data_IF_925655848939
#
_entry.id   IF_925655848939
#
_cell.length_a   1.000
_cell.length_b   1.000
_cell.length_c   1.000
_cell.angle_alpha   90.00
_cell.angle_beta   90.00
_cell.angle_gamma   90.00
#
_symmetry.space_group_name_H-M   'P 1'
#
loop_
_entity.id
_entity.type
_entity.pdbx_description
1 polymer ?
#
# COMPACT_ATOMS: atom_id res chain seq x y z
N UNK A 1 57.21 -49.98 29.34
CA UNK A 1 57.40 -50.13 28.29
C UNK A 1 57.12 -49.26 27.33
N UNK A 2 57.55 -48.98 26.64
CA UNK A 2 57.36 -48.01 24.77
C UNK A 2 57.29 -46.53 24.69
N UNK A 3 58.22 -46.73 24.53
CA UNK A 3 57.58 -44.83 23.61
C UNK A 3 56.51 -44.66 22.95
N UNK A 4 56.48 -43.85 22.79
CA UNK A 4 55.75 -42.56 21.48
C UNK A 4 56.01 -41.56 21.49
N UNK A 5 56.53 -41.13 20.48
CA UNK A 5 57.48 -39.72 20.10
C UNK A 5 56.48 -38.56 19.78
N UNK A 6 56.81 -37.48 19.96
CA UNK A 6 55.60 -36.02 19.37
C UNK A 6 56.47 -35.81 18.38
N UNK A 7 55.58 -36.02 17.18
CA UNK A 7 56.19 -34.97 16.05
C UNK A 7 55.47 -34.01 15.75
N UNK A 8 55.86 -33.18 15.59
CA UNK A 8 56.05 -31.86 14.91
C UNK A 8 55.60 -32.03 13.47
N UNK A 9 54.39 -30.97 13.17
CA UNK A 9 54.64 -30.72 11.92
C UNK A 9 55.57 -29.23 11.22
N UNK A 10 55.27 -29.55 9.76
CA UNK A 10 56.45 -28.37 9.01
C UNK A 10 55.18 -27.35 8.61
N UNK A 11 56.04 -25.97 8.87
CA UNK A 11 55.09 -24.73 8.53
C UNK A 11 55.27 -25.02 6.91
N UNK A 12 54.53 -25.01 5.73
CA UNK A 12 54.46 -24.41 4.75
C UNK A 12 53.84 -23.19 4.67
N UNK A 13 54.61 -22.24 4.25
CA UNK A 13 54.05 -21.25 3.52
C UNK A 13 53.82 -21.55 2.11
N UNK A 14 52.43 -20.72 2.11
CA UNK A 14 51.68 -20.66 0.89
C UNK A 14 51.96 -18.84 0.91
N UNK A 15 52.40 -18.99 -0.64
CA UNK A 15 52.55 -17.84 -1.34
C UNK A 15 51.39 -17.22 -1.73
N UNK A 16 51.11 -16.04 -1.10
CA UNK A 16 49.92 -15.20 -1.83
C UNK A 16 49.96 -15.24 -3.54
N UNK A 17 48.90 -16.17 -3.96
CA UNK A 17 48.05 -15.61 -5.65
C UNK A 17 47.05 -14.44 -5.32
N UNK A 18 47.75 -13.10 -6.02
CA UNK A 18 47.04 -12.00 -6.57
C UNK A 18 45.74 -12.98 -7.45
N UNK A 19 44.65 -12.50 -6.08
CA UNK A 19 43.28 -12.64 -7.42
C UNK A 19 43.05 -11.29 -7.93
N UNK A 20 43.26 -11.60 -9.12
CA UNK A 20 42.75 -10.40 -10.26
C UNK A 20 41.38 -10.01 -9.29
N UNK A 21 41.45 -8.29 -8.81
CA UNK A 21 39.88 -7.46 -8.70
C UNK A 21 39.49 -7.46 -10.13
N UNK A 22 38.68 -7.91 -10.74
CA UNK A 22 37.71 -7.58 -11.91
C UNK A 22 37.38 -6.18 -11.26
N UNK A 23 37.76 -4.96 -12.02
CA UNK A 23 36.54 -4.17 -12.05
C UNK A 23 35.61 -4.15 -12.80
N UNK A 24 34.68 -4.57 -12.04
CA UNK A 24 33.25 -4.21 -12.56
C UNK A 24 33.23 -2.56 -12.93
N UNK A 25 33.25 -1.92 -14.21
CA UNK A 25 33.15 -0.94 -14.64
C UNK A 25 31.97 -0.16 -13.94
N UNK A 26 32.38 0.85 -13.18
CA UNK A 26 30.59 1.57 -12.55
C UNK A 26 29.73 2.62 -14.38
N UNK A 27 29.51 1.86 -14.62
CA UNK A 27 28.59 2.33 -16.04
C UNK A 27 27.69 2.61 -15.35
N UNK A 28 26.99 3.67 -15.08
CA UNK A 28 25.52 4.78 -14.58
C UNK A 28 24.69 3.81 -15.19
N UNK A 29 24.28 2.43 -14.61
CA UNK A 29 22.36 2.47 -14.42
C UNK A 29 22.33 3.49 -13.91
N UNK A 30 21.16 3.87 -14.69
CA UNK A 30 20.09 4.78 -14.49
C UNK A 30 19.38 3.95 -13.48
N UNK A 31 19.07 3.98 -12.30
CA UNK A 31 18.44 3.57 -11.84
C UNK A 31 16.89 3.54 -12.10
N UNK A 32 16.28 3.14 -13.03
CA UNK A 32 14.86 3.14 -13.80
C UNK A 32 13.84 2.47 -12.42
N UNK A 33 13.48 3.49 -12.17
CA UNK A 33 12.45 3.66 -11.13
C UNK A 33 10.99 2.18 -11.83
N UNK A 34 10.69 1.27 -11.02
CA UNK A 34 9.88 0.32 -11.36
C UNK A 34 8.17 1.10 -11.62
N UNK A 35 8.15 1.74 -10.76
CA UNK A 35 6.41 2.40 -10.45
C UNK A 35 6.65 3.82 -11.03
N UNK A 36 5.95 4.21 -11.84
CA UNK A 36 5.35 5.75 -12.15
C UNK A 36 5.19 6.37 -10.88
N UNK A 37 6.27 7.73 -11.01
CA UNK A 37 5.65 8.81 -9.30
C UNK A 37 4.69 9.28 -9.54
N UNK A 38 4.21 9.65 -8.66
CA UNK A 38 2.73 10.27 -8.24
C UNK A 38 3.31 11.70 -8.52
N UNK A 39 2.84 12.23 -9.30
CA UNK A 39 2.76 14.40 -9.16
C UNK A 39 2.00 14.94 -8.18
N UNK A 40 1.98 14.85 -7.23
CA UNK A 40 1.29 15.08 -5.86
C UNK A 40 1.10 16.40 -6.24
N UNK A 41 1.63 17.33 -6.61
CA UNK A 41 1.58 18.84 -6.98
C UNK A 41 0.58 19.22 -7.77
N UNK A 42 0.03 18.30 -9.04
CA UNK A 42 -0.76 18.40 -9.88
C UNK A 42 -1.83 18.01 -9.02
N UNK A 43 -2.33 16.85 -8.05
CA UNK A 43 -3.24 16.84 -7.49
C UNK A 43 -3.34 17.65 -6.41
N UNK A 44 -2.51 18.07 -6.08
CA UNK A 44 -3.07 19.63 -4.81
C UNK A 44 -3.62 20.42 -5.77
N UNK A 45 -2.96 20.99 -6.64
CA UNK A 45 -3.80 21.89 -7.59
C UNK A 45 -5.13 21.35 -8.42
N UNK A 46 -5.47 20.38 -8.62
CA UNK A 46 -6.91 19.68 -9.12
C UNK A 46 -7.66 19.78 -7.51
N UNK A 47 -7.29 19.12 -6.52
CA UNK A 47 -8.12 19.14 -5.64
C UNK A 47 -7.19 20.00 -4.08
N UNK A 48 -7.81 21.57 -4.36
CA UNK A 48 -7.36 22.46 -3.22
C UNK A 48 -8.21 22.44 -2.21
N UNK A 49 -7.63 22.57 -0.76
CA UNK A 49 -8.28 22.40 -0.31
C UNK A 49 -9.29 23.44 0.63
N UNK A 50 -9.14 24.40 -0.09
CA UNK A 50 -9.94 25.91 0.13
C UNK A 50 -11.10 25.56 -0.48
N UNK A 51 -10.59 25.20 -1.85
CA UNK A 51 -12.18 24.58 -2.77
C UNK A 51 -13.31 23.44 -2.16
N UNK A 52 -12.27 22.51 -1.70
CA UNK A 52 -13.07 21.32 -0.90
C UNK A 52 -13.86 21.70 -0.24
N UNK A 53 -13.57 22.73 0.77
CA UNK A 53 -13.97 23.22 2.07
C UNK A 53 -15.54 24.22 1.54
N UNK A 54 -15.03 24.81 0.79
CA UNK A 54 -15.94 25.86 0.50
C UNK A 54 -17.13 24.85 -0.33
N UNK A 55 -17.40 24.17 -1.20
CA UNK A 55 -17.71 22.80 -1.38
C UNK A 55 -18.65 21.91 -0.12
N UNK A 56 -17.92 21.78 0.77
CA UNK A 56 -18.39 21.29 2.56
C UNK A 56 -19.76 21.88 2.60
N UNK A 57 -18.86 23.69 2.74
CA UNK A 57 -20.07 24.54 3.50
C UNK A 57 -21.40 24.39 2.64
N UNK A 58 -21.35 24.54 1.07
CA UNK A 58 -22.24 24.95 0.20
C UNK A 58 -22.95 23.67 0.08
N UNK A 59 -22.76 22.36 0.42
CA UNK A 59 -23.63 21.03 0.31
C UNK A 59 -24.15 21.12 1.74
N UNK A 60 -23.63 21.51 2.73
CA UNK A 60 -24.16 21.80 4.19
C UNK A 60 -25.93 22.75 4.30
N UNK A 61 -25.37 23.53 3.47
CA UNK A 61 -26.44 24.65 3.21
C UNK A 61 -27.45 24.41 2.12
N UNK A 62 -27.31 23.48 0.83
CA UNK A 62 -28.60 23.07 0.45
C UNK A 62 -29.18 22.40 1.55
N UNK A 63 -28.39 21.22 2.00
CA UNK A 63 -29.22 20.18 2.98
C UNK A 63 -29.86 20.91 4.09
N UNK A 64 -29.75 22.53 4.22
CA UNK A 64 -30.40 23.09 5.61
C UNK A 64 -31.66 23.57 4.76
N UNK A 65 -31.66 24.07 3.42
CA UNK A 65 -32.26 24.56 2.84
C UNK A 65 -33.69 23.73 2.36
N UNK A 66 -33.09 22.64 2.27
CA UNK A 66 -34.33 21.48 1.85
C UNK A 66 -34.50 21.10 3.25
N UNK A 67 -34.46 21.21 4.09
CA UNK A 67 -34.82 20.67 5.56
C UNK A 67 -34.52 21.69 6.60
N UNK A 68 -35.51 22.76 6.97
CA UNK A 68 -35.33 23.70 7.73
C UNK A 68 -34.33 23.08 9.45
N UNK A 69 -35.18 22.62 9.70
CA UNK A 69 -35.50 21.48 10.79
C UNK A 69 -34.03 20.43 10.79
N UNK A 70 -33.47 20.29 9.91
CA UNK A 70 -32.34 19.24 10.55
C UNK A 70 -31.09 19.66 11.20
N UNK A 71 -31.04 21.38 11.22
CA UNK A 71 -29.34 21.87 11.67
C UNK A 71 -30.61 23.01 12.67
N UNK A 72 -30.52 22.92 13.94
CA UNK A 72 -31.21 24.13 14.53
C UNK A 72 -30.20 24.93 15.44
N UNK A 73 -28.91 24.80 15.38
CA UNK A 73 -28.08 25.22 15.73
C UNK A 73 -26.69 25.64 14.83
N UNK A 74 -26.21 26.80 15.44
CA UNK A 74 -24.92 26.97 14.18
C UNK A 74 -24.09 25.79 14.62
N UNK A 75 -23.67 25.30 15.79
CA UNK A 75 -22.80 24.65 15.84
C UNK A 75 -22.88 23.40 15.30
N UNK A 76 -24.52 22.74 15.58
CA UNK A 76 -24.73 21.30 14.58
C UNK A 76 -24.19 21.98 12.43
N UNK A 77 -24.66 23.03 12.46
CA UNK A 77 -23.73 23.44 10.97
C UNK A 77 -22.92 23.31 10.83
N UNK A 78 -21.87 23.68 11.95
CA UNK A 78 -20.06 23.48 11.72
C UNK A 78 -20.13 22.25 11.73
N UNK A 79 -20.23 21.29 13.00
CA UNK A 79 -20.21 19.78 12.91
C UNK A 79 -20.77 19.11 11.90
N UNK A 80 -21.85 19.79 10.99
CA UNK A 80 -21.43 18.63 9.93
C UNK A 80 -21.37 19.15 8.78
N UNK A 81 -20.45 20.32 8.20
CA UNK A 81 -19.26 21.30 7.43
C UNK A 81 -18.11 20.28 7.65
N UNK A 82 -17.89 19.79 9.18
CA UNK A 82 -16.68 19.15 8.86
C UNK A 82 -16.67 18.13 9.00
N UNK A 83 -17.74 17.16 9.00
CA UNK A 83 -18.09 15.78 9.14
C UNK A 83 -18.29 15.63 7.50
N UNK A 84 -18.63 16.05 6.34
CA UNK A 84 -18.55 16.38 4.76
C UNK A 84 -17.31 17.09 4.56
N UNK A 85 -16.61 17.58 5.06
CA UNK A 85 -15.21 18.53 4.62
C UNK A 85 -14.34 17.47 4.21
N UNK A 86 -13.18 17.92 3.69
CA UNK A 86 -11.96 17.18 3.78
C UNK A 86 -10.93 17.05 5.14
N UNK A 87 -11.03 16.03 4.63
CA UNK A 87 -10.61 14.78 5.72
C UNK A 87 -9.24 14.06 6.19
N UNK A 88 -8.60 13.44 6.84
CA UNK A 88 -7.99 12.09 6.71
C UNK A 88 -8.92 10.93 6.09
N UNK A 89 -8.50 10.50 4.68
CA UNK A 89 -9.45 8.97 4.65
C UNK A 89 -8.45 7.92 4.16
N UNK A 90 -8.94 6.71 3.78
CA UNK A 90 -8.50 6.20 2.99
C UNK A 90 -8.09 6.12 2.07
N UNK A 91 -6.90 5.91 1.71
CA UNK A 91 -6.14 6.31 0.01
C UNK A 91 -6.80 5.31 -0.91
N UNK A 92 -7.82 5.60 -1.61
CA UNK A 92 -8.05 4.51 -2.67
C UNK A 92 -7.99 5.63 -4.05
N UNK A 93 -7.76 6.90 -4.20
CA UNK A 93 -7.87 7.72 -4.94
C UNK A 93 -7.14 8.90 -5.08
N UNK A 94 -6.76 9.83 -5.99
CA UNK A 94 -5.76 11.08 -6.08
C UNK A 94 -6.44 12.23 -4.69
N UNK A 95 -7.61 12.17 -4.73
CA UNK A 95 -7.92 13.24 -3.94
C UNK A 95 -7.81 12.94 -2.53
N UNK A 96 -7.65 12.10 -2.15
CA UNK A 96 -7.68 11.74 -0.73
C UNK A 96 -5.69 11.89 -0.36
N UNK A 97 -4.92 11.63 -1.04
CA UNK A 97 -3.85 11.76 -1.10
C UNK A 97 -3.53 13.49 -0.87
N UNK A 98 -4.25 14.24 -2.15
CA UNK A 98 -3.72 15.40 -2.24
C UNK A 98 -4.51 15.89 -1.08
N UNK A 99 -5.39 15.77 -0.20
CA UNK A 99 -6.13 16.43 0.61
C UNK A 99 -5.60 15.87 2.14
N UNK A 100 -4.64 14.83 2.23
CA UNK A 100 -4.06 14.56 3.36
C UNK A 100 -3.03 15.41 3.28
N UNK A 101 -2.05 14.92 2.29
CA UNK A 101 -0.90 16.15 2.19
C UNK A 101 -0.81 17.91 2.23
N UNK A 102 -2.21 18.20 1.73
CA UNK A 102 -1.98 19.82 2.11
C UNK A 102 -2.57 19.98 3.80
N UNK A 103 -3.42 18.92 3.90
CA UNK A 103 -3.69 18.86 5.61
C UNK A 103 -2.05 19.15 6.61
N UNK A 104 -1.36 18.15 6.32
CA UNK A 104 -0.41 18.00 6.42
C UNK A 104 0.57 19.39 6.76
N UNK A 105 0.63 20.00 5.48
CA UNK A 105 1.14 21.40 5.03
C UNK A 105 0.66 22.27 6.23
N UNK A 106 -0.71 22.28 6.42
CA UNK A 106 -0.97 22.99 7.07
C UNK A 106 -1.67 23.29 8.32
N UNK A 107 -1.14 21.88 8.75
CA UNK A 107 -0.87 21.62 10.65
C UNK A 107 0.56 21.76 10.63
N UNK A 108 1.81 22.20 9.90
CA UNK A 108 2.57 22.23 10.43
C UNK A 108 4.05 21.35 10.79
N UNK A 109 3.42 20.18 10.84
CA UNK A 109 4.03 18.81 11.74
C UNK A 109 5.10 18.96 12.28
N UNK A 110 5.73 19.23 13.75
CA UNK A 110 7.12 20.08 13.77
C UNK A 110 8.52 18.83 13.44
N UNK A 111 9.53 19.22 12.99
CA UNK A 111 10.65 18.35 12.64
C UNK A 111 11.38 17.36 13.61
N UNK A 112 10.65 17.35 15.50
CA UNK A 112 11.21 16.69 15.95
C UNK A 112 9.77 15.83 16.44
N UNK A 113 8.72 15.27 15.37
CA UNK A 113 8.07 14.00 15.32
C UNK A 113 8.78 12.91 14.92
N UNK A 114 8.64 11.52 14.84
CA UNK A 114 8.83 10.52 14.58
C UNK A 114 8.32 10.80 13.32
N UNK A 115 9.17 10.84 11.60
CA UNK A 115 8.32 10.33 10.71
C UNK A 115 9.11 9.05 10.44
N UNK A 116 7.87 8.24 9.70
CA UNK A 116 8.39 7.17 9.58
C UNK A 116 7.98 6.74 8.10
N UNK A 117 9.01 6.68 7.31
CA UNK A 117 9.28 6.75 5.82
C UNK A 117 8.33 5.24 5.28
N UNK A 118 7.55 6.04 4.00
CA UNK A 118 6.15 5.25 3.61
C UNK A 118 6.05 5.28 2.28
N UNK A 119 6.13 4.10 1.30
CA UNK A 119 6.03 4.56 -0.04
C UNK A 119 4.41 4.16 -0.08
N UNK A 120 3.45 5.01 -0.37
CA UNK A 120 1.71 4.95 -0.68
C UNK A 120 1.85 4.61 -2.60
N UNK A 121 0.98 3.81 -2.48
CA UNK A 121 0.07 3.81 -3.82
C UNK A 121 -0.87 4.59 -4.23
N UNK A 122 -0.92 4.87 -5.14
CA UNK A 122 -2.76 5.54 -6.26
C UNK A 122 -2.65 4.60 -7.25
N UNK A 123 -3.85 4.29 -7.63
CA UNK A 123 -4.15 3.40 -8.07
C UNK A 123 -4.66 3.69 -9.98
N UNK A 124 -4.25 3.72 -10.93
CA UNK A 124 -4.42 3.69 -12.38
C UNK A 124 -5.45 2.28 -12.62
N UNK A 125 -6.45 2.41 -13.41
CA UNK A 125 -7.30 1.02 -13.80
C UNK A 125 -6.33 0.28 -14.92
N UNK A 126 -6.58 -0.77 -14.94
CA UNK A 126 -5.83 -0.92 -16.32
C UNK A 126 -4.71 -2.48 -16.11
N UNK A 127 -3.66 -2.42 -16.94
CA UNK A 127 -2.32 -3.25 -16.63
C UNK A 127 -1.49 -2.23 -17.16
N UNK A 128 -0.27 -2.31 -15.94
CA UNK A 128 0.83 -1.77 -16.34
C UNK A 128 1.43 -1.73 -17.35
N UNK A 129 2.29 -0.76 -17.77
CA UNK A 129 3.63 -1.66 -19.03
C UNK A 129 5.05 -2.60 -18.54
N UNK A 130 5.13 -1.96 -17.32
CA UNK A 130 6.45 -3.02 -16.52
C UNK A 130 5.61 -3.74 -15.84
N UNK A 131 5.65 -5.27 -15.90
CA UNK A 131 4.40 -6.14 -15.27
C UNK A 131 5.37 -6.70 -13.58
N UNK A 132 6.17 -5.57 -13.39
CA UNK A 132 6.98 -6.00 -12.30
C UNK A 132 5.90 -4.94 -11.16
N UNK A 133 5.24 -4.18 -11.76
CA UNK A 133 4.95 -2.85 -10.75
C UNK A 133 4.25 -3.24 -10.04
N UNK A 134 4.01 -2.74 -8.58
CA UNK A 134 3.08 -2.96 -7.61
C UNK A 134 1.46 -2.94 -8.27
N UNK A 135 0.52 -3.80 -8.22
CA UNK A 135 -0.45 -3.69 -8.95
C UNK A 135 -1.85 -5.13 -8.30
N UNK A 136 -2.77 -4.39 -8.85
CA UNK A 136 -4.14 -5.85 -8.38
C UNK A 136 -4.26 -6.31 -9.41
N UNK A 137 -5.01 -7.41 -9.59
CA UNK A 137 -5.50 -8.21 -10.67
C UNK A 137 -4.29 -8.43 -11.88
N UNK A 138 -5.06 -8.84 -12.91
CA UNK A 138 -4.46 -8.90 -14.14
C UNK A 138 -3.65 -9.87 -14.26
N UNK A 139 -2.17 -9.29 -15.16
CA UNK A 139 -1.32 -10.48 -15.64
C UNK A 139 0.02 -10.14 -14.54
N UNK A 140 0.08 -11.34 -13.38
CA UNK A 140 1.21 -11.59 -12.64
C UNK A 140 2.49 -11.42 -13.27
N UNK A 141 3.54 -10.97 -12.92
CA UNK A 141 5.06 -10.57 -12.78
C UNK A 141 5.15 -12.42 -12.08
N UNK A 142 5.23 -13.49 -13.48
CA UNK A 142 5.00 -15.33 -12.68
C UNK A 142 5.79 -15.51 -14.15
N UNK A 143 6.92 -16.30 -13.97
CA UNK A 143 7.74 -17.06 -14.95
C UNK A 143 6.30 -18.25 -15.64
N UNK A 144 6.75 -18.27 -16.88
CA UNK A 144 5.80 -19.38 -17.29
C UNK A 144 6.82 -20.69 -17.09
N UNK A 145 7.35 -21.09 -16.81
CA UNK A 145 8.40 -22.33 -16.19
C UNK A 145 7.88 -22.65 -15.10
N UNK A 146 7.50 -22.00 -14.22
CA UNK A 146 6.71 -22.51 -12.65
C UNK A 146 5.65 -22.76 -12.97
N UNK A 147 4.99 -23.85 -11.88
CA UNK A 147 3.94 -24.02 -11.87
C UNK A 147 2.73 -23.30 -11.61
N UNK A 148 1.67 -23.17 -11.55
CA UNK A 148 0.49 -22.58 -11.20
C UNK A 148 -0.16 -22.63 -9.90
N UNK A 149 -0.02 -21.84 -8.90
CA UNK A 149 -0.30 -22.33 -7.52
C UNK A 149 -1.68 -22.84 -7.06
N UNK A 150 -2.02 -23.80 -6.75
CA UNK A 150 -3.07 -24.30 -6.08
C UNK A 150 -3.18 -24.32 -4.38
N UNK A 151 -4.17 -24.84 -4.04
CA UNK A 151 -4.86 -24.34 -2.91
C UNK A 151 -4.69 -26.28 -2.54
N UNK A 152 -5.31 -26.49 -1.30
CA UNK A 152 -5.50 -27.38 -0.54
C UNK A 152 -5.96 -28.45 -0.80
N UNK A 153 -6.88 -28.55 -1.84
CA UNK A 153 -7.94 -28.74 -2.52
C UNK A 153 -7.76 -29.43 -4.01
N UNK A 154 -6.28 -28.76 -4.62
CA UNK A 154 -5.89 -28.22 -6.04
C UNK A 154 -6.69 -28.28 -6.84
N UNK A 155 -7.45 -27.13 -5.78
CA UNK A 155 -7.96 -25.80 -7.26
C UNK A 155 -7.21 -24.30 -7.68
N UNK A 156 -6.74 -24.40 -8.41
CA UNK A 156 -5.89 -23.12 -9.12
C UNK A 156 -6.24 -21.56 -8.23
N UNK A 157 -5.30 -21.26 -7.92
CA UNK A 157 -5.30 -20.08 -7.07
C UNK A 157 -5.82 -18.77 -7.77
N UNK A 158 -6.20 -17.60 -7.42
CA UNK A 158 -6.26 -16.55 -8.09
C UNK A 158 -5.41 -15.71 -7.71
N UNK A 159 -4.79 -14.70 -8.82
CA UNK A 159 -3.82 -13.95 -8.55
C UNK A 159 -4.54 -12.32 -8.35
N UNK A 160 -4.00 -12.50 -7.04
CA UNK A 160 -4.76 -11.14 -6.26
C UNK A 160 -3.76 -9.50 -6.08
N UNK A 161 -2.94 -9.81 -6.29
CA UNK A 161 -1.91 -8.43 -6.64
C UNK A 161 -0.17 -8.89 -6.34
N UNK A 162 -0.28 -7.95 -6.71
CA UNK A 162 1.81 -7.85 -5.76
C UNK A 162 2.66 -6.28 -5.67
N UNK A 163 3.31 -6.71 -5.05
CA UNK A 163 4.29 -5.30 -4.46
C UNK A 163 5.87 -6.08 -5.44
N UNK A 164 6.24 -4.25 -5.69
CA UNK A 164 7.63 -4.77 -6.22
C UNK A 164 8.16 -3.30 -5.06
N UNK A 165 9.26 -3.73 -4.27
CA UNK A 165 10.25 -3.40 -3.31
C UNK A 165 11.30 -2.59 -3.83
N UNK A 166 11.44 -2.41 -5.50
CA UNK A 166 12.74 -1.91 -5.85
C UNK A 166 12.94 -0.87 -5.75
N UNK A 167 11.64 0.03 -5.70
CA UNK A 167 11.82 1.37 -5.48
C UNK A 167 12.05 1.56 -3.73
N UNK A 168 11.67 1.22 -3.16
CA UNK A 168 11.61 1.08 -2.00
C UNK A 168 12.58 0.51 -0.74
N UNK A 169 13.71 0.03 -1.35
CA UNK A 169 14.74 -0.74 -1.16
C UNK A 169 15.61 -0.48 0.54
N UNK A 170 15.30 1.14 0.59
CA UNK A 170 15.95 1.58 1.66
C UNK A 170 15.00 1.67 2.73
N UNK A 171 13.54 1.76 2.12
CA UNK A 171 12.45 1.53 3.56
C UNK A 171 12.30 -0.34 3.75
N UNK A 172 12.08 -1.02 3.02
CA UNK A 172 12.20 -2.15 3.18
C UNK A 172 12.96 -3.14 3.42
N UNK A 173 14.37 -2.96 3.58
CA UNK A 173 15.52 -3.55 3.12
C UNK A 173 15.32 -5.11 3.96
N UNK A 174 16.53 -5.93 3.33
CA UNK A 174 16.94 -7.31 3.80
C UNK A 174 15.95 -8.31 3.37
N UNK A 175 15.14 -8.14 1.89
CA UNK A 175 14.13 -8.66 0.97
C UNK A 175 14.97 -10.02 0.54
N UNK A 176 13.98 -11.31 0.74
CA UNK A 176 14.76 -12.58 0.03
C UNK A 176 14.13 -12.70 -1.68
N UNK A 177 13.92 -11.07 -2.07
CA UNK A 177 13.53 -10.92 -3.45
C UNK A 177 12.72 -9.42 -3.90
N UNK A 178 12.60 -8.82 -5.17
CA UNK A 178 12.04 -7.47 -5.16
C UNK A 178 10.72 -7.52 -5.45
N UNK A 179 10.26 -8.39 -5.44
CA UNK A 179 8.28 -8.87 -5.93
C UNK A 179 8.24 -9.68 -4.94
N UNK A 180 6.84 -9.57 -4.51
CA UNK A 180 6.04 -10.80 -3.94
C UNK A 180 5.00 -10.71 -4.43
N UNK A 181 4.46 -11.87 -4.54
CA UNK A 181 3.27 -12.22 -5.47
C UNK A 181 2.25 -12.66 -4.74
N UNK A 182 1.41 -12.32 -4.60
CA UNK A 182 -0.02 -12.65 -3.55
C UNK A 182 -0.97 -13.68 -4.75
N UNK A 183 -1.28 -14.60 -4.31
CA UNK A 183 -2.31 -15.56 -4.56
C UNK A 183 -3.49 -15.81 -3.88
N UNK A 184 -4.79 -16.33 -3.86
CA UNK A 184 -5.50 -16.60 -2.99
C UNK A 184 -7.09 -17.15 -3.52
N UNK A 185 -7.70 -17.75 -2.90
CA UNK A 185 -9.24 -17.69 -3.27
C UNK A 185 -10.17 -16.94 -2.83
N UNK A 186 -11.35 -17.03 -3.20
CA UNK A 186 -12.41 -15.57 -2.61
C UNK A 186 -12.60 -16.04 -1.44
N UNK A 187 -12.40 -17.28 -0.62
CA UNK A 187 -12.35 -17.11 0.78
C UNK A 187 -11.90 -16.71 1.57
N UNK A 188 -10.48 -16.51 1.28
CA UNK A 188 -9.39 -15.52 1.50
C UNK A 188 -9.79 -14.42 2.29
N UNK A 189 -10.70 -13.53 1.23
CA UNK A 189 -11.09 -12.31 2.16
C UNK A 189 -11.73 -12.25 3.42
N UNK A 190 -12.34 -13.36 3.61
CA UNK A 190 -13.49 -13.46 4.65
C UNK A 190 -13.07 -14.70 5.83
N UNK A 191 -12.17 -15.53 5.43
CA UNK A 191 -11.26 -16.33 6.79
C UNK A 191 -9.51 -15.61 7.01
N UNK A 192 -10.20 -15.62 8.11
CA UNK A 192 -8.86 -15.55 9.53
C UNK A 192 -7.99 -16.35 9.46
N UNK A 193 -8.13 -17.67 8.63
CA UNK A 193 -7.18 -18.74 9.05
C UNK A 193 -6.29 -18.73 7.75
N UNK A 194 -4.69 -18.17 7.78
CA UNK A 194 -3.65 -18.31 7.55
C UNK A 194 -3.60 -19.13 6.24
N UNK A 195 -4.10 -19.89 5.62
CA UNK A 195 -4.52 -20.70 4.67
C UNK A 195 -4.91 -20.38 3.68
N UNK A 196 -5.45 -18.88 3.71
CA UNK A 196 -6.28 -18.50 2.12
C UNK A 196 -4.90 -17.80 1.62
N UNK A 197 -4.38 -17.04 1.84
CA UNK A 197 -2.98 -16.60 0.96
C UNK A 197 -1.90 -17.15 0.49
N UNK A 198 -1.07 -16.69 -0.43
CA UNK A 198 -0.04 -17.64 -0.76
C UNK A 198 0.57 -16.63 -1.17
N UNK A 199 2.20 -16.70 -0.44
CA UNK A 199 3.08 -14.63 -1.01
C UNK A 199 4.51 -15.79 -1.01
N UNK A 200 4.78 -15.35 -2.51
CA UNK A 200 5.51 -15.27 -3.49
C UNK A 200 6.90 -14.40 -3.77
N UNK A 201 8.21 -14.93 -2.86
CA UNK A 201 8.94 -14.35 -3.32
C UNK A 201 9.77 -14.21 -4.92
N UNK A 202 10.00 -13.17 -5.54
CA UNK A 202 10.52 -13.22 -7.31
C UNK A 202 11.09 -12.40 -7.12
N UNK A 203 12.74 -12.35 -7.95
CA UNK A 203 13.89 -11.35 -8.42
C UNK A 203 13.24 -10.57 -9.54
N UNK A 204 13.95 -9.29 -9.51
CA UNK A 204 13.84 -8.50 -10.75
C UNK A 204 14.63 -9.60 -12.08
N UNK A 205 14.37 -9.31 -13.37
CA UNK A 205 15.04 -9.38 -14.18
C UNK A 205 14.51 -11.01 -15.23
N UNK A 206 13.51 -11.52 -14.33
CA UNK A 206 12.87 -12.70 -14.92
C UNK A 206 12.84 -12.23 -16.34
N UNK A 207 12.44 -13.66 -17.38
CA UNK A 207 12.69 -13.36 -18.66
C UNK A 207 11.16 -14.63 -19.09
N UNK A 208 10.44 -14.52 -20.05
CA UNK A 208 9.34 -15.14 -20.03
C UNK A 208 7.99 -15.91 -19.47
N UNK A 209 8.04 -14.76 -18.89
CA UNK A 209 6.66 -14.08 -17.86
C UNK A 209 5.68 -14.42 -18.18
N UNK A 210 4.69 -15.68 -18.06
CA UNK A 210 3.47 -15.69 -18.39
C UNK A 210 2.20 -15.28 -19.18
N UNK A 211 2.09 -15.83 -20.35
CA UNK A 211 0.57 -15.31 -21.33
C UNK A 211 -0.46 -15.22 -20.35
N UNK A 212 -2.16 -14.59 -21.12
CA UNK A 212 -3.10 -14.44 -20.64
C UNK A 212 -3.66 -15.82 -20.77
N UNK A 213 -3.12 -16.40 -22.15
CA UNK A 213 -3.63 -18.10 -22.01
C UNK A 213 -3.08 -19.11 -21.06
N UNK A 214 -2.34 -19.01 -20.64
CA UNK A 214 -1.80 -19.75 -19.48
C UNK A 214 -2.10 -19.58 -18.22
N UNK A 215 -3.17 -18.31 -17.87
CA UNK A 215 -3.56 -18.29 -16.65
C UNK A 215 -4.60 -19.13 -16.58
N UNK A 216 -5.21 -20.10 -15.31
CA UNK A 216 -6.47 -20.91 -15.46
C UNK A 216 -7.16 -20.18 -14.89
N UNK A 217 -8.64 -20.39 -15.58
CA UNK A 217 -9.37 -19.68 -14.59
C UNK A 217 -10.09 -20.31 -13.60
N UNK A 218 -10.61 -18.88 -12.82
CA UNK A 218 -10.79 -18.72 -11.35
C UNK A 218 -12.06 -18.34 -11.47
N UNK A 219 -12.91 -18.51 -9.90
CA UNK A 219 -13.88 -18.41 -9.67
C UNK A 219 -13.94 -16.69 -9.59
N UNK A 220 -12.72 -15.89 -8.85
CA UNK A 220 -12.74 -14.86 -8.18
C UNK A 220 -12.40 -13.97 -9.60
N UNK A 221 -12.77 -13.14 -9.68
CA UNK A 221 -12.44 -12.07 -10.84
C UNK A 221 -11.87 -10.26 -10.10
N UNK A 222 -11.32 -10.20 -10.13
CA UNK A 222 -10.34 -8.75 -10.02
C UNK A 222 -9.97 -8.07 -11.00
N UNK A 223 -10.68 -6.92 -11.30
CA UNK A 223 -10.20 -5.92 -12.14
C UNK A 223 -9.20 -5.21 -11.96
N UNK A 224 -8.13 -5.62 -13.34
CA UNK A 224 -6.93 -4.89 -13.06
C UNK A 224 -6.68 -3.65 -12.68
N UNK A 225 -5.89 -3.21 -12.14
CA UNK A 225 -5.19 -1.94 -11.63
C UNK A 225 -3.81 -1.43 -10.98
N UNK A 226 -3.01 -0.87 -11.41
CA UNK A 226 -1.67 -0.45 -11.06
C UNK A 226 -1.22 0.60 -9.89
N UNK A 227 -0.36 0.66 -9.33
CA UNK A 227 -0.40 2.06 -8.42
C UNK A 227 0.89 2.62 -8.81
N UNK A 228 0.96 4.34 -9.13
CA UNK A 228 1.82 5.03 -8.81
C UNK A 228 2.26 5.48 -7.61
N UNK A 229 3.27 5.69 -7.51
CA UNK A 229 3.87 5.31 -5.82
C UNK A 229 4.34 7.24 -5.83
N UNK A 230 4.00 7.45 -4.54
CA UNK A 230 4.30 8.47 -3.68
C UNK A 230 5.23 8.40 -2.67
N UNK A 231 6.04 8.80 -2.51
CA UNK A 231 7.32 9.07 -1.05
C UNK A 231 6.82 9.87 0.08
N UNK A 232 6.09 9.22 0.98
CA UNK A 232 5.38 9.62 2.32
C UNK A 232 6.34 9.51 3.22
N UNK A 233 5.55 10.01 4.69
CA UNK A 233 6.05 9.18 5.72
C UNK A 233 4.60 8.72 6.64
N UNK A 234 4.49 8.05 7.12
CA UNK A 234 3.57 8.26 8.67
C UNK A 234 4.17 8.91 10.19
N UNK A 235 3.26 8.89 10.50
CA UNK A 235 3.70 9.93 12.11
C UNK A 235 2.54 9.33 12.99
N UNK A 236 3.17 8.32 13.42
CA UNK A 236 2.19 7.53 14.67
C UNK A 236 2.18 8.88 15.48
N UNK A 237 2.91 9.38 16.38
CA UNK A 237 2.91 10.48 16.99
C UNK A 237 2.44 11.89 16.61
N UNK A 238 2.32 12.24 15.80
CA UNK A 238 1.63 13.45 15.58
C UNK A 238 0.51 13.21 15.55
N UNK A 239 -0.29 12.60 16.33
CA UNK A 239 -2.37 12.23 16.27
C UNK A 239 -2.44 13.58 16.90
N UNK A 240 -1.41 14.50 18.27
CA UNK A 240 -1.87 15.08 18.81
C UNK A 240 -1.44 16.75 18.22
N UNK A 241 -0.92 16.67 17.51
CA UNK A 241 -0.53 17.83 16.51
C UNK A 241 -1.94 18.11 15.83
N UNK A 242 -2.83 16.94 15.14
CA UNK A 242 -4.17 17.43 14.59
C UNK A 242 -4.98 17.91 15.72
N UNK A 243 -4.63 17.44 17.14
CA UNK A 243 -5.93 18.29 18.17
C UNK A 243 -5.49 19.75 18.61
N UNK A 244 -3.95 20.12 18.31
CA UNK A 244 -3.20 21.36 19.15
C UNK A 244 -3.01 22.13 18.29
N UNK A 245 -4.42 23.15 17.95
CA UNK A 245 -4.13 24.61 17.92
C UNK A 245 -5.70 25.20 18.18
N UNK A 246 -6.75 25.09 18.74
CA UNK A 246 -8.03 25.55 18.72
C UNK A 246 -8.03 25.47 20.08
N UNK A 247 -9.39 26.42 20.68
CA UNK A 247 -10.22 26.39 21.76
C UNK A 247 -11.61 25.28 21.19
N UNK A 248 -11.22 24.96 20.00
CA UNK A 248 -12.11 23.84 19.56
C UNK A 248 -12.20 22.57 18.94
N UNK A 249 -12.05 21.26 19.30
CA UNK A 249 -11.71 20.48 19.81
C UNK A 249 -11.91 19.21 18.62
N UNK A 250 -12.49 19.93 17.49
CA UNK A 250 -13.21 19.32 16.18
C UNK A 250 -12.77 19.56 14.92
N UNK A 251 -11.06 20.18 14.64
CA UNK A 251 -11.11 20.86 13.11
C UNK A 251 -11.09 19.51 12.26
N UNK A 252 -10.76 18.19 12.96
CA UNK A 252 -10.26 17.05 12.01
C UNK A 252 -11.19 15.81 12.12
N UNK A 253 -12.34 15.83 11.08
CA UNK A 253 -12.98 14.27 11.61
C UNK A 253 -11.37 13.42 10.81
N UNK A 254 -11.15 12.01 11.54
CA UNK A 254 -9.81 11.03 11.35
C UNK A 254 -8.91 12.02 10.95
N UNK A 255 -8.23 12.81 12.04
CA UNK A 255 -6.88 12.26 12.24
C UNK A 255 -5.90 11.94 12.21
N UNK A 256 -6.08 10.41 12.79
CA UNK A 256 -5.39 9.34 12.61
C UNK A 256 -5.06 8.75 11.30
N UNK A 257 -5.88 9.13 10.14
CA UNK A 257 -5.57 8.80 8.86
C UNK A 257 -5.04 9.80 8.58
N UNK A 258 -4.65 10.92 9.17
CA UNK A 258 -3.95 12.07 8.47
C UNK A 258 -2.23 11.79 9.29
N UNK A 259 -2.09 11.31 10.18
CA UNK A 259 -1.03 11.06 11.41
C UNK A 259 -0.56 9.30 10.48
N UNK A 260 -1.29 8.40 10.34
CA UNK A 260 -1.03 7.16 9.93
C UNK A 260 -1.56 7.16 8.58
N UNK A 261 -1.23 6.98 7.12
CA UNK A 261 -1.98 6.71 6.12
C UNK A 261 -2.56 5.44 5.90
N UNK A 262 -3.79 5.05 5.74
CA UNK A 262 -4.28 3.81 5.70
C UNK A 262 -4.49 3.44 3.59
N UNK A 263 -4.61 2.90 3.33
CA UNK A 263 -4.59 2.19 1.62
C UNK A 263 -2.96 1.37 1.68
N UNK A 264 -2.89 1.16 0.30
CA UNK A 264 -1.58 0.09 -0.30
C UNK A 264 -0.68 0.80 -0.29
N UNK A 265 0.80 0.48 0.75
CA UNK A 265 1.90 0.86 1.09
C UNK A 265 2.93 -0.16 1.17
N UNK A 266 4.14 0.40 1.16
CA UNK A 266 5.22 -0.45 1.69
C UNK A 266 6.02 0.48 2.89
N UNK A 267 6.33 -0.14 3.81
CA UNK A 267 6.46 0.90 5.27
C UNK A 267 5.88 1.53 6.09
N UNK A 268 6.27 2.61 6.91
CA UNK A 268 5.46 3.15 7.69
C UNK A 268 4.64 2.06 8.52
N UNK A 269 3.75 2.11 9.28
CA UNK A 269 3.04 1.52 10.36
C UNK A 269 1.56 0.86 10.05
N UNK A 270 1.53 0.06 10.50
CA UNK A 270 0.00 -0.83 10.62
C UNK A 270 -1.12 0.23 10.98
N UNK A 271 -1.87 0.46 9.87
CA UNK A 271 -3.26 1.33 10.40
C UNK A 271 -4.34 0.83 11.03
N UNK A 272 -4.20 -0.18 12.43
CA UNK A 272 -5.17 -0.97 12.57
C UNK A 272 -6.68 -0.21 12.44
N UNK A 273 -7.68 -1.09 11.90
CA UNK A 273 -8.84 -1.38 11.82
C UNK A 273 -9.52 -1.19 13.16
N UNK A 274 -9.13 -2.81 13.74
CA UNK A 274 -9.91 -3.50 14.70
C UNK A 274 -8.73 -3.27 15.53
N UNK A 275 -8.62 -4.10 16.66
CA UNK A 275 -7.68 -4.28 17.43
C UNK A 275 -6.34 -4.31 16.81
N UNK A 276 -5.53 -3.73 17.69
CA UNK A 276 -4.07 -4.18 17.22
C UNK A 276 -3.46 -5.61 17.37
N UNK A 277 -2.70 -6.51 16.08
CA UNK A 277 -2.64 -7.85 16.21
C UNK A 277 -0.80 -7.45 16.54
N UNK A 278 -0.44 -8.50 17.57
CA UNK A 278 1.26 -9.39 17.48
C UNK A 278 1.40 -10.31 16.24
N UNK A 279 2.33 -9.96 15.27
CA UNK A 279 2.46 -11.10 14.43
C UNK A 279 4.24 -11.06 14.36
N UNK A 280 4.40 -11.73 13.94
CA UNK A 280 5.97 -12.00 14.05
C UNK A 280 6.44 -11.40 12.69
N UNK A 281 7.74 -10.88 13.18
CA UNK A 281 8.56 -10.00 12.04
C UNK A 281 8.49 -8.81 12.40
N UNK A 282 8.72 -7.88 11.22
CA UNK A 282 8.33 -6.62 11.43
C UNK A 282 7.37 -5.86 10.71
N UNK A 283 6.45 -4.79 10.27
CA UNK A 283 5.50 -4.54 9.42
C UNK A 283 6.39 -4.41 7.74
N UNK A 284 5.70 -4.29 7.30
CA UNK A 284 6.55 -4.97 5.77
C UNK A 284 5.63 -3.95 4.73
N UNK A 285 4.37 -4.33 4.46
CA UNK A 285 3.15 -3.51 3.84
C UNK A 285 2.13 -3.74 3.81
N UNK A 286 1.33 -2.84 3.28
CA UNK A 286 -0.45 -3.41 3.76
C UNK A 286 -1.10 -3.04 2.17
N UNK A 287 -2.01 -4.42 2.06
CA UNK A 287 -2.50 -3.89 0.79
C UNK A 287 -4.27 -3.53 1.16
N UNK A 288 -4.38 -2.48 1.06
CA UNK A 288 -5.57 -1.71 1.06
C UNK A 288 -6.86 -2.70 -0.13
N UNK A 289 -7.71 -2.31 0.26
CA UNK A 289 -9.10 -2.51 -0.72
C UNK A 289 -9.48 -1.31 -1.44
N UNK A 290 -10.00 -1.62 -2.92
CA UNK A 290 -9.77 -0.92 -3.61
C UNK A 290 -11.32 -0.54 -4.02
N UNK A 291 -11.27 0.96 -3.49
CA UNK A 291 -13.01 1.35 -3.10
C UNK A 291 -12.64 2.69 -4.21
N UNK A 292 -12.68 2.93 -5.33
CA UNK A 292 -12.52 4.63 -6.23
C UNK A 292 -13.30 5.23 -5.78
N UNK A 293 -13.32 6.80 -5.86
CA UNK A 293 -13.96 7.72 -5.23
C UNK A 293 -15.29 7.72 -5.95
N UNK A 294 -16.31 7.42 -5.36
CA UNK A 294 -17.19 8.00 -6.43
C UNK A 294 -17.81 9.35 -6.27
N UNK A 295 -18.48 9.80 -7.56
CA UNK A 295 -19.13 11.00 -7.89
C UNK A 295 -17.77 12.18 -7.61
N UNK A 296 -16.52 11.98 -7.36
CA UNK A 296 -15.72 12.81 -7.86
C UNK A 296 -15.18 12.36 -9.21
N UNK A 297 -14.59 13.89 -9.71
CA UNK A 297 -13.79 13.51 -11.28
C UNK A 297 -12.37 12.67 -10.44
N UNK A 298 -11.49 11.84 -11.56
CA UNK A 298 -10.69 11.18 -10.99
C UNK A 298 -10.57 10.00 -10.15
N UNK A 299 -11.65 9.41 -9.89
CA UNK A 299 -11.96 8.07 -9.54
C UNK A 299 -10.75 7.40 -9.28
N UNK A 300 -9.90 7.20 -10.47
CA UNK A 300 -8.59 6.39 -10.76
C UNK A 300 -7.31 7.68 -10.83
N UNK A 301 -5.83 7.57 -11.09
CA UNK A 301 -5.17 8.72 -11.46
C UNK A 301 -5.18 8.45 -13.29
N UNK A 302 -5.92 7.41 -14.23
CA UNK A 302 -6.69 7.83 -15.81
C UNK A 302 -7.71 7.99 -15.93
N UNK A 303 -8.73 7.74 -14.83
CA UNK A 303 -9.87 7.74 -15.80
C UNK A 303 -10.67 9.06 -15.09
N UNK A 304 -10.75 10.20 -16.00
CA UNK A 304 -11.48 11.85 -15.69
C UNK A 304 -12.85 11.92 -14.92
N UNK A 305 -13.60 10.80 -15.54
CA UNK A 305 -14.83 10.85 -15.36
C UNK A 305 -15.18 10.23 -14.21
N UNK A 306 -16.13 10.66 -13.52
CA UNK A 306 -16.97 10.40 -11.78
C UNK A 306 -16.88 8.61 -12.11
N UNK A 307 -17.20 8.02 -11.46
CA UNK A 307 -17.89 6.29 -11.39
C UNK A 307 -19.13 6.82 -10.40
N UNK A 308 -20.05 6.02 -10.86
CA UNK A 308 -21.62 6.14 -10.28
C UNK A 308 -21.00 5.25 -8.70
N UNK A 309 -21.47 5.66 -8.24
CA UNK A 309 -21.79 4.69 -6.86
C UNK A 309 -22.49 3.82 -6.66
N UNK A 310 -22.42 2.92 -6.49
CA UNK A 310 -22.76 1.22 -6.89
C UNK A 310 -22.88 0.72 -5.59
N UNK A 311 -23.66 1.41 -4.38
CA UNK A 311 -23.09 1.13 -3.45
C UNK A 311 -21.91 0.82 -1.74
N UNK A 312 -21.55 0.53 -1.20
CA UNK A 312 -20.78 0.13 -0.25
C UNK A 312 -19.66 -0.83 -0.91
N UNK A 313 -20.56 -2.00 -1.05
CA UNK A 313 -19.77 -3.06 -1.92
C UNK A 313 -19.55 -2.61 -3.70
N UNK A 314 -18.76 -1.87 -3.30
CA UNK A 314 -18.40 -1.21 -5.17
C UNK A 314 -18.09 -2.34 -5.76
N UNK A 315 -18.94 -3.03 -6.65
CA UNK A 315 -18.37 -3.24 -7.54
C UNK A 315 -17.82 -4.48 -7.48
N UNK A 316 -18.54 -5.71 -8.22
CA UNK A 316 -18.08 -7.01 -7.42
C UNK A 316 -16.38 -7.68 -8.06
N UNK A 317 -15.73 -7.14 -9.23
CA UNK A 317 -14.76 -7.55 -9.88
C UNK A 317 -14.04 -6.21 -8.80
N UNK A 318 -14.14 -5.16 -8.31
CA UNK A 318 -12.78 -4.64 -7.26
C UNK A 318 -12.61 -5.35 -6.10
N UNK A 319 -11.11 -5.65 -5.95
CA UNK A 319 -10.35 -6.30 -4.79
C UNK A 319 -10.69 -5.70 -3.33
N UNK A 320 -11.57 -6.39 -2.59
CA UNK A 320 -12.52 -5.74 -1.15
C UNK A 320 -12.13 -6.90 -0.37
N UNK A 321 -11.66 -6.40 0.85
CA UNK A 321 -11.11 -7.40 2.17
C UNK A 321 -12.17 -7.16 2.94
N UNK A 322 -12.89 -7.85 3.46
CA UNK A 322 -14.05 -8.12 4.18
C UNK A 322 -14.98 -7.17 3.46
N UNK A 323 -15.47 -6.22 4.91
CA UNK A 323 -16.14 -4.71 4.30
C UNK A 323 -15.47 -3.72 4.25
N UNK A 324 -14.99 -3.44 3.14
CA UNK A 324 -13.85 -2.42 3.51
C UNK A 324 -12.65 -2.54 4.42
N UNK A 325 -11.60 -3.21 4.03
CA UNK A 325 -10.29 -3.72 5.04
C UNK A 325 -9.03 -3.40 3.84
N UNK A 326 -7.74 -4.33 4.94
CA UNK A 326 -6.70 -3.72 4.54
C UNK A 326 -6.05 -5.52 5.08
N UNK A 327 -4.97 -6.24 3.84
CA UNK A 327 -4.14 -7.08 4.66
C UNK A 327 -2.69 -6.29 4.88
N UNK A 328 -2.94 -6.60 6.04
CA UNK A 328 -1.30 -6.12 6.74
C UNK A 328 -0.46 -7.12 6.95
N UNK A 329 1.01 -7.21 6.27
CA UNK A 329 1.86 -8.16 5.93
C UNK A 329 3.07 -7.72 6.88
N UNK A 330 3.37 -8.92 7.51
CA UNK A 330 4.99 -8.48 8.57
C UNK A 330 5.85 -9.81 8.01
N UNK A 331 7.27 -9.17 7.86
CA UNK A 331 8.05 -10.59 7.34
C UNK A 331 8.98 -10.50 8.83
N UNK A 332 9.38 -11.94 8.99
CA UNK A 332 10.26 -12.26 9.85
C UNK A 332 12.11 -12.20 8.85
N UNK A 333 13.02 -12.81 10.24
CA UNK A 333 14.47 -12.58 9.77
C UNK A 333 14.61 -13.96 8.47
N UNK A 334 13.75 -14.80 8.30
CA UNK A 334 14.11 -15.89 7.48
C UNK A 334 13.31 -15.71 6.00
N UNK A 335 12.54 -14.29 5.92
CA UNK A 335 12.13 -13.68 4.78
C UNK A 335 10.42 -14.64 4.56
N UNK A 336 9.91 -14.83 5.72
CA UNK A 336 8.52 -15.51 5.68
C UNK A 336 7.68 -14.43 6.01
N UNK A 337 6.64 -14.71 5.14
CA UNK A 337 5.55 -13.62 5.58
C UNK A 337 4.56 -13.87 6.54
N UNK A 338 3.79 -13.23 7.25
CA UNK A 338 2.56 -13.33 8.40
C UNK A 338 1.87 -12.38 8.08
N UNK A 339 0.93 -12.67 8.07
CA UNK A 339 -0.64 -11.55 7.49
C UNK A 339 -1.46 -11.70 8.35
N UNK A 340 -2.42 -10.65 8.55
CA UNK A 340 -3.47 -10.23 8.83
C UNK A 340 -4.58 -9.61 8.31
N UNK A 341 -5.80 -9.85 8.34
CA UNK A 341 -7.22 -8.98 7.40
C UNK A 341 -8.39 -7.94 8.60
N UNK A 342 -8.06 -7.26 8.55
CA UNK A 342 -8.76 -6.41 9.39
C UNK A 342 -9.87 -5.68 8.09
N UNK A 343 -11.22 -5.13 8.93
CA UNK A 343 -12.23 -4.62 8.15
C UNK A 343 -13.32 -3.74 9.35
N UNK A 344 -13.81 -2.78 8.76
CA UNK A 344 -14.87 -2.01 9.23
C UNK A 344 -15.58 -2.58 9.73
#
# INVERSE_FOLDING_TARGET
MASRARFTLPTRMATASKSRRMRCDGSDLEVRMIHERLDIARWKRMFPLASLRERAEQMVREWQARDPNRYQTAEEVREAILLVGPGGEGITGPIHIAVVEQLRDEAQIPQSITRIPTDLFVFARGEPQNRATTKIGGLPYWPSSRPWPHNIIDEPLTFVGQFCFADSHDIAANLPGDVVVIFGDQQAVWNHDESGLLFEWLPLGMADLISEEQIPPTRWRIEPCFGAIHRTYDAPDSQTYFLLDIDDEEKFDREEQVAVLEGTKIGGVPRWIQSPEELPGRFLCALGSIQPEADSPYPWLNVQAPVERRGYASDPDYLMWGDVGSVYMFIDTDGGIHWTEQCY
#
